data_IF_249767001948
#
_entry.id   IF_249767001948
#
_cell.length_a   1.000
_cell.length_b   1.000
_cell.length_c   1.000
_cell.angle_alpha   90.00
_cell.angle_beta   90.00
_cell.angle_gamma   90.00
#
_symmetry.space_group_name_H-M   'P 1'
#
loop_
_entity.id
_entity.type
_entity.pdbx_description
1 polymer ?
#
# COMPACT_ATOMS: atom_id res chain seq x y z
N UNK A 1 -10.24 -7.51 0.94
CA UNK A 1 -9.91 -6.74 -0.30
C UNK A 1 -9.28 -7.50 -0.89
N UNK A 2 -9.84 -9.14 -1.97
CA UNK A 2 -8.53 -9.69 -2.11
C UNK A 2 -7.50 -9.31 -3.52
N UNK A 3 -8.52 -8.91 -4.14
CA UNK A 3 -7.55 -8.78 -5.48
C UNK A 3 -6.41 -7.31 -5.31
N UNK A 4 -6.84 -6.90 -4.04
CA UNK A 4 -5.75 -5.33 -3.98
C UNK A 4 -3.99 -5.94 -4.00
N UNK A 5 -4.26 -7.52 -2.97
CA UNK A 5 -2.79 -7.47 -3.41
C UNK A 5 -2.28 -8.07 -4.48
N UNK A 6 -2.70 -8.47 -5.45
CA UNK A 6 -2.07 -8.93 -6.65
C UNK A 6 -1.63 -7.45 -7.62
N UNK A 7 -2.63 -6.60 -7.30
CA UNK A 7 -2.27 -5.27 -7.61
C UNK A 7 -1.21 -4.82 -7.30
N UNK A 8 -0.95 -4.99 -6.42
CA UNK A 8 0.50 -4.54 -5.62
C UNK A 8 1.56 -4.78 -5.89
N UNK A 9 1.81 -6.31 -5.93
CA UNK A 9 2.78 -7.47 -6.03
C UNK A 9 2.88 -6.93 -8.23
N UNK A 10 1.69 -6.96 -8.40
CA UNK A 10 2.44 -6.36 -10.13
C UNK A 10 3.20 -5.38 -10.11
N UNK A 11 2.24 -4.42 -9.75
CA UNK A 11 2.54 -2.82 -10.04
C UNK A 11 4.43 -2.52 -9.02
N UNK A 12 4.65 -3.40 -7.97
CA UNK A 12 5.81 -3.42 -7.12
C UNK A 12 6.74 -4.35 -8.16
N UNK A 13 6.61 -5.32 -8.60
CA UNK A 13 7.37 -5.97 -9.21
C UNK A 13 7.67 -5.28 -10.86
N UNK A 14 7.18 -4.39 -11.01
CA UNK A 14 7.39 -3.45 -12.61
C UNK A 14 7.89 -2.16 -12.11
N UNK A 15 7.58 -1.42 -11.23
CA UNK A 15 7.90 0.01 -10.82
C UNK A 15 9.05 0.34 -9.89
N UNK A 16 9.27 -1.31 -9.42
CA UNK A 16 10.32 -1.05 -7.98
C UNK A 16 9.66 -0.01 -7.21
N UNK A 17 10.43 -0.29 -5.63
CA UNK A 17 10.20 0.18 -4.13
C UNK A 17 10.29 2.06 -4.07
N UNK A 18 11.03 2.43 -4.94
CA UNK A 18 11.09 3.80 -5.45
C UNK A 18 9.99 4.47 -5.79
N UNK A 19 8.80 3.92 -6.37
CA UNK A 19 8.18 4.32 -7.62
C UNK A 19 6.77 4.50 -7.32
N UNK A 20 6.70 3.70 -6.03
CA UNK A 20 5.03 3.30 -5.12
C UNK A 20 4.81 4.16 -4.24
N UNK A 21 3.55 4.66 -3.77
CA UNK A 21 3.07 5.58 -2.62
C UNK A 21 2.01 5.01 -2.07
N UNK A 22 2.22 4.77 -0.59
CA UNK A 22 0.50 4.67 -0.16
C UNK A 22 -0.66 6.06 -0.32
N UNK A 23 -1.70 5.56 -0.47
CA UNK A 23 -2.34 6.40 -1.02
C UNK A 23 -4.20 5.19 -0.67
N UNK A 24 -4.80 6.45 0.10
CA UNK A 24 -6.22 5.49 0.25
C UNK A 24 -7.37 6.23 0.23
N UNK A 25 -7.51 7.82 -1.05
CA UNK A 25 -8.15 8.66 -1.27
C UNK A 25 -9.18 8.97 -0.06
N UNK A 26 -9.06 9.01 1.44
CA UNK A 26 -9.69 9.89 2.03
C UNK A 26 -9.76 10.94 1.96
N UNK A 27 -11.18 11.42 2.70
CA UNK A 27 -12.69 10.37 3.43
C UNK A 27 -13.21 9.56 2.06
N UNK A 28 -13.20 9.47 1.10
CA UNK A 28 -13.83 8.81 0.07
C UNK A 28 -14.19 7.58 1.01
N UNK A 29 -15.22 6.63 1.01
CA UNK A 29 -15.13 5.07 0.92
C UNK A 29 -15.89 4.96 2.19
N UNK A 30 -16.15 3.56 2.81
CA UNK A 30 -16.33 3.16 3.79
C UNK A 30 -16.27 3.50 5.28
N UNK A 31 -16.94 3.47 6.36
CA UNK A 31 -16.44 4.10 7.58
C UNK A 31 -15.57 5.68 7.28
N UNK A 32 -16.39 6.23 5.97
CA UNK A 32 -15.81 7.69 5.88
C UNK A 32 -14.08 7.38 5.53
N UNK A 33 -13.73 6.38 4.85
CA UNK A 33 -11.96 5.94 4.27
C UNK A 33 -11.63 5.35 5.13
N UNK A 34 -11.83 5.29 6.03
CA UNK A 34 -10.55 4.24 7.47
C UNK A 34 -10.96 3.05 7.05
N UNK A 35 -11.72 2.05 6.59
CA UNK A 35 -12.02 1.00 6.16
C UNK A 35 -10.68 0.79 4.80
N UNK A 36 -10.22 2.13 3.94
CA UNK A 36 -9.38 1.66 2.72
C UNK A 36 -7.39 1.88 3.41
N UNK A 37 -7.92 3.05 4.77
CA UNK A 37 -6.27 3.22 5.48
C UNK A 37 -6.33 1.53 6.18
N UNK A 38 -7.36 1.21 6.68
CA UNK A 38 -7.03 0.11 7.75
C UNK A 38 -6.48 -1.38 6.67
N UNK A 39 -7.06 -1.51 5.42
CA UNK A 39 -6.91 -2.45 4.82
C UNK A 39 -5.81 -2.50 3.54
N UNK A 40 -5.11 -1.12 3.26
CA UNK A 40 -4.07 -0.52 2.46
C UNK A 40 -2.36 -1.25 3.41
N UNK A 41 -2.65 -0.64 4.76
CA UNK A 41 -1.75 -0.65 5.95
C UNK A 41 -1.61 -2.37 5.90
N UNK A 42 -2.71 -3.53 6.36
CA UNK A 42 -3.03 -4.95 6.29
C UNK A 42 -2.27 -5.20 4.82
N UNK A 43 -2.51 -4.58 4.30
CA UNK A 43 -1.64 -5.72 2.54
C UNK A 43 -0.32 -5.54 2.64
N UNK A 44 0.14 -4.38 3.23
CA UNK A 44 2.09 -4.13 3.18
C UNK A 44 2.63 -5.02 3.97
N UNK A 45 1.90 -4.91 5.49
CA UNK A 45 3.14 -5.53 6.61
C UNK A 45 2.96 -6.84 6.45
N UNK A 46 2.26 -7.40 6.36
CA UNK A 46 2.53 -9.15 6.09
C UNK A 46 3.30 -9.54 4.97
N UNK A 47 3.60 -8.89 3.50
CA UNK A 47 4.64 -8.84 2.85
C UNK A 47 5.93 -9.10 2.94
N UNK A 48 6.75 -10.35 2.92
CA UNK A 48 8.05 -10.38 2.89
C UNK A 48 8.83 -9.06 2.31
N UNK A 49 8.64 -8.17 2.09
CA UNK A 49 9.60 -7.35 2.24
C UNK A 49 10.62 -6.57 3.00
N UNK A 50 11.35 -6.26 2.49
CA UNK A 50 12.78 -5.47 3.63
C UNK A 50 11.88 -4.17 4.45
N UNK A 51 12.03 -4.38 5.65
CA UNK A 51 11.45 -3.37 6.62
C UNK A 51 11.87 -1.75 5.77
N UNK A 52 13.37 -1.25 5.03
CA UNK A 52 13.25 -0.30 4.57
C UNK A 52 12.72 0.02 3.84
N UNK A 53 12.28 -1.32 2.50
CA UNK A 53 10.86 -0.83 1.46
C UNK A 53 9.74 -0.43 2.16
N UNK A 54 9.22 -1.35 2.88
CA UNK A 54 7.92 -0.40 3.57
C UNK A 54 8.02 0.42 4.02
N UNK A 55 8.62 1.10 4.60
CA UNK A 55 9.15 2.49 4.52
C UNK A 55 9.07 3.35 3.89
N UNK A 56 9.35 3.25 2.92
CA UNK A 56 9.23 4.35 1.99
C UNK A 56 8.07 3.93 1.19
N UNK A 57 7.40 2.76 0.77
CA UNK A 57 6.06 2.74 0.33
C UNK A 57 4.96 3.46 1.41
N UNK A 58 5.07 3.02 2.67
CA UNK A 58 4.10 3.85 3.57
C UNK A 58 4.32 5.25 3.79
N UNK A 59 5.46 6.21 3.59
CA UNK A 59 5.61 7.55 3.63
C UNK A 59 6.88 7.93 3.39
N UNK A 60 8.08 7.48 2.83
CA UNK A 60 9.31 7.91 2.17
C UNK A 60 9.40 8.34 0.88
N UNK A 61 8.68 7.84 0.30
CA UNK A 61 8.77 8.21 -0.89
C UNK A 61 7.39 9.40 -1.64
N UNK A 62 8.11 10.41 -2.18
CA UNK A 62 7.15 11.75 -2.41
C UNK A 62 6.93 11.83 -3.86
#
# INVERSE_FOLDING_TARGET
MNDSVHAFECGFKFFGPDHIVFATDYPFGPRKGERWIEGAVHQIRPTCLPPFEKDQILGGNL
#
